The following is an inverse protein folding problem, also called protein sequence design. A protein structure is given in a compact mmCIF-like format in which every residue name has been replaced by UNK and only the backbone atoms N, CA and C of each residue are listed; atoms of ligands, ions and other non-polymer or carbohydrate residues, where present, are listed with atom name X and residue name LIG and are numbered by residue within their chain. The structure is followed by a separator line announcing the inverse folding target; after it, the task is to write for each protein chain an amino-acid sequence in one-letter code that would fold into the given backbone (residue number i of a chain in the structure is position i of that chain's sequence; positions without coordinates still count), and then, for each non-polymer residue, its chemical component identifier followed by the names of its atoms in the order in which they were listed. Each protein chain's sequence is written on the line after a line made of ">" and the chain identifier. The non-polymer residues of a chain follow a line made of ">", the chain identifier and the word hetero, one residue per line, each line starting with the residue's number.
data_IF_761919251745
#
_entry.id   IF_761919251745
#
_cell.length_a   1.000
_cell.length_b   1.000
_cell.length_c   1.000
_cell.angle_alpha   90.00
_cell.angle_beta   90.00
_cell.angle_gamma   90.00
#
_symmetry.space_group_name_H-M   'P 1'
#
loop_
_entity.id
_entity.type
_entity.pdbx_description
1 polymer ?
#
# COMPACT_ATOMS: atom_id res chain seq x y z
N UNK A 1 16.94 22.59 0.58
CA UNK A 1 15.92 22.95 -0.15
C UNK A 1 16.03 24.84 -0.14
N UNK A 2 15.73 25.55 -1.28
CA UNK A 2 15.77 26.68 -1.58
C UNK A 2 14.48 26.96 -2.76
N UNK A 3 14.13 28.15 -2.71
CA UNK A 3 13.26 28.33 -3.25
C UNK A 3 13.20 28.69 -5.00
N UNK A 4 14.52 28.85 -5.11
CA UNK A 4 15.21 29.21 -6.29
C UNK A 4 15.27 27.75 -7.25
N UNK A 5 15.53 26.69 -6.33
CA UNK A 5 15.59 25.47 -7.15
C UNK A 5 14.63 24.63 -7.48
N UNK A 6 13.55 25.16 -6.79
CA UNK A 6 12.10 24.74 -7.02
C UNK A 6 11.72 24.83 -8.64
N UNK A 7 11.90 26.60 -8.50
CA UNK A 7 11.73 27.67 -9.76
C UNK A 7 12.67 26.89 -10.98
N UNK A 8 13.76 26.84 -10.88
CA UNK A 8 14.59 26.14 -11.82
C UNK A 8 14.14 24.95 -12.53
N UNK A 9 14.08 23.54 -11.57
CA UNK A 9 13.01 22.47 -11.83
C UNK A 9 11.61 22.59 -12.54
N UNK A 10 11.15 23.78 -12.17
CA UNK A 10 9.27 23.82 -13.19
C UNK A 10 9.65 24.01 -14.15
N UNK A 11 10.58 25.08 -14.18
CA UNK A 11 10.81 25.82 -15.69
C UNK A 11 11.47 24.69 -16.46
N UNK A 12 12.55 24.27 -15.94
CA UNK A 12 13.50 22.13 -17.10
C UNK A 12 12.38 21.79 -17.22
N UNK A 13 11.71 20.92 -16.21
CA UNK A 13 10.82 20.05 -16.32
C UNK A 13 9.14 19.72 -15.70
N UNK A 14 8.87 21.45 -15.86
CA UNK A 14 7.11 21.16 -15.77
C UNK A 14 7.04 21.19 -14.35
N UNK A 15 5.75 20.82 -14.24
CA UNK A 15 5.04 19.84 -13.19
C UNK A 15 5.74 18.61 -12.24
N UNK A 16 6.09 17.83 -13.70
CA UNK A 16 6.98 16.70 -12.92
C UNK A 16 8.37 17.05 -12.47
N UNK A 17 9.07 17.79 -12.84
CA UNK A 17 10.43 18.24 -11.86
C UNK A 17 10.06 18.81 -10.37
N UNK A 18 8.67 19.00 -10.10
CA UNK A 18 8.39 18.87 -8.67
C UNK A 18 7.61 18.11 -8.10
N UNK A 19 7.46 16.72 -8.31
CA UNK A 19 6.90 15.60 -8.40
C UNK A 19 8.62 14.59 -6.97
N UNK A 20 7.56 14.51 -6.27
CA UNK A 20 8.62 13.77 -5.34
C UNK A 20 8.99 12.84 -5.60
N UNK A 21 10.15 12.65 -6.24
CA UNK A 21 10.90 11.33 -6.42
C UNK A 21 10.83 10.15 -5.95
N UNK A 22 10.79 8.98 -6.48
CA UNK A 22 10.19 7.65 -5.76
C UNK A 22 11.07 7.05 -4.90
N UNK A 23 12.54 7.57 -5.12
CA UNK A 23 13.63 7.07 -4.17
C UNK A 23 13.97 7.79 -3.43
N UNK A 24 12.90 8.93 -2.77
CA UNK A 24 12.99 9.93 -1.89
C UNK A 24 12.33 9.50 -0.53
N UNK A 25 12.54 9.12 0.46
CA UNK A 25 11.76 8.44 2.27
C UNK A 25 12.01 7.41 2.20
N UNK A 26 11.34 7.20 3.44
CA UNK A 26 11.76 5.82 3.84
C UNK A 26 10.16 4.69 3.60
N UNK A 27 10.97 4.12 2.33
CA UNK A 27 10.28 2.83 2.08
C UNK A 27 8.94 2.14 3.03
N UNK A 28 8.28 1.86 2.49
CA UNK A 28 6.99 1.13 3.40
C UNK A 28 7.53 -0.08 4.36
N UNK A 29 6.98 -0.61 5.10
CA UNK A 29 7.58 -1.91 6.03
C UNK A 29 6.59 -2.89 5.47
N UNK A 30 5.11 -2.57 4.96
CA UNK A 30 4.53 -3.55 4.18
C UNK A 30 4.44 -3.14 3.03
N UNK A 31 4.14 -4.09 1.91
CA UNK A 31 4.38 -3.79 0.52
C UNK A 31 3.49 -4.60 -0.29
N UNK A 32 2.22 -4.14 -0.75
CA UNK A 32 0.94 -4.67 -1.32
C UNK A 32 1.67 -5.78 -2.22
N UNK A 33 2.69 -5.54 -3.54
CA UNK A 33 3.10 -6.68 -4.23
C UNK A 33 3.73 -7.86 -3.87
N UNK A 34 4.42 -8.10 -3.03
CA UNK A 34 5.05 -8.49 -1.79
C UNK A 34 4.45 -9.49 -0.96
N UNK A 35 4.25 -8.57 0.00
CA UNK A 35 3.57 -8.79 1.37
C UNK A 35 2.45 -9.48 1.37
N UNK A 36 1.18 -8.79 0.02
CA UNK A 36 0.23 -9.51 0.13
C UNK A 36 -0.42 -10.92 0.27
N UNK A 37 -0.03 -11.69 -0.80
CA UNK A 37 -0.05 -13.02 -0.33
C UNK A 37 0.58 -13.65 1.28
N UNK A 38 1.27 -13.28 1.55
CA UNK A 38 1.75 -13.72 2.92
C UNK A 38 0.81 -13.73 4.29
N UNK A 39 0.38 -12.15 3.99
CA UNK A 39 -0.37 -11.38 5.06
C UNK A 39 -1.38 -12.18 4.89
N UNK A 40 -2.12 -12.55 3.78
CA UNK A 40 -3.85 -13.43 3.47
C UNK A 40 -3.64 -14.50 3.73
N UNK A 41 -1.92 -15.52 3.42
CA UNK A 41 -2.16 -16.85 4.22
C UNK A 41 -2.40 -16.52 5.53
N UNK A 42 -1.61 -16.29 6.38
CA UNK A 42 -1.57 -15.90 7.70
C UNK A 42 -2.86 -15.37 8.53
N UNK A 43 -3.38 -15.02 7.61
CA UNK A 43 -4.92 -14.38 7.89
C UNK A 43 -6.20 -15.63 8.28
N UNK A 44 -5.82 -15.96 7.09
CA UNK A 44 -7.13 -17.57 7.17
C UNK A 44 -6.58 -18.71 7.60
N UNK A 45 -5.21 -18.84 8.14
CA UNK A 45 -4.85 -19.89 9.55
C UNK A 45 -5.25 -18.91 10.50
N UNK A 46 -5.84 -17.91 10.88
CA UNK A 46 -5.95 -16.89 12.33
C UNK A 46 -7.28 -16.37 11.82
N UNK A 47 -8.04 -16.71 11.27
CA UNK A 47 -9.69 -16.20 10.76
C UNK A 47 -10.20 -14.47 11.64
N UNK A 48 -9.82 -15.27 13.05
CA UNK A 48 -10.75 -14.23 13.91
C UNK A 48 -9.41 -13.31 14.81
N UNK A 49 -8.33 -13.75 14.27
CA UNK A 49 -7.24 -13.62 15.35
C UNK A 49 -5.71 -12.23 14.77
N UNK A 50 -6.40 -11.23 14.56
CA UNK A 50 -5.63 -10.29 13.58
C UNK A 50 -4.09 -10.20 14.60
N UNK A 51 -3.85 -10.10 15.94
CA UNK A 51 -2.23 -10.30 16.31
C UNK A 51 -1.87 -11.69 16.23
N UNK A 52 -2.41 -12.74 16.58
CA UNK A 52 -1.37 -14.04 15.82
C UNK A 52 -1.54 -14.20 14.43
N UNK A 53 -2.39 -14.14 13.67
CA UNK A 53 -2.00 -13.50 11.88
C UNK A 53 -0.53 -12.66 11.75
N UNK A 54 -0.53 -11.51 12.37
CA UNK A 54 0.41 -10.42 12.44
C UNK A 54 1.81 -11.48 13.26
N UNK A 55 1.74 -11.73 14.27
CA UNK A 55 2.68 -12.05 14.86
C UNK A 55 3.61 -13.76 13.92
N UNK A 56 2.40 -14.27 13.16
CA UNK A 56 3.35 -15.07 12.57
C UNK A 56 3.58 -14.54 10.71
N UNK A 57 2.84 -13.74 10.68
CA UNK A 57 3.81 -12.90 9.18
C UNK A 57 4.80 -12.12 9.66
N UNK A 58 5.20 -11.45 11.02
CA UNK A 58 6.41 -11.00 11.55
C UNK A 58 7.27 -11.86 11.97
N UNK A 59 7.16 -13.37 12.37
CA UNK A 59 7.97 -14.63 12.09
C UNK A 59 8.60 -14.84 10.90
N UNK A 60 7.65 -14.58 9.61
CA UNK A 60 8.47 -15.17 8.25
C UNK A 60 8.60 -14.27 7.75
N UNK A 61 8.71 -13.01 7.64
CA UNK A 61 8.89 -11.83 6.84
C UNK A 61 10.20 -11.25 7.62
N UNK A 62 10.40 -11.43 8.98
CA UNK A 62 11.43 -10.98 9.97
C UNK A 62 11.30 -9.20 10.04
N UNK A 63 10.44 -8.60 9.50
CA UNK A 63 10.12 -7.31 10.22
C UNK A 63 8.82 -6.89 11.21
N UNK A 64 9.37 -6.02 11.71
CA UNK A 64 8.56 -5.58 12.75
C UNK A 64 6.95 -4.66 12.40
N UNK A 65 6.39 -4.36 12.45
CA UNK A 65 5.41 -3.91 12.31
C UNK A 65 4.42 -3.64 13.79
N UNK A 66 3.22 -2.23 13.88
CA UNK A 66 2.73 -1.85 14.98
C UNK A 66 0.97 -2.23 14.35
N UNK A 67 0.27 -2.85 15.56
CA UNK A 67 -1.02 -3.37 14.82
C UNK A 67 -1.57 -2.64 13.92
N UNK A 68 -1.33 -0.96 14.38
CA UNK A 68 -2.63 0.00 13.36
C UNK A 68 -1.93 -0.15 11.74
N UNK A 69 -0.23 -0.72 11.85
CA UNK A 69 -0.06 -0.58 10.48
C UNK A 69 -0.62 -1.55 9.53
N UNK A 70 -0.84 -2.58 10.81
CA UNK A 70 -0.87 -3.77 9.95
C UNK A 70 -2.91 -3.92 9.74
N UNK A 71 -3.40 -3.23 10.69
CA UNK A 71 -4.62 -2.75 10.18
C UNK A 71 -5.14 -1.79 9.20
N UNK A 72 -4.27 -1.25 9.20
CA UNK A 72 -4.63 0.04 8.22
C UNK A 72 -4.19 -0.43 6.83
N UNK A 73 -3.63 -1.36 6.18
CA UNK A 73 -2.95 -2.27 5.40
C UNK A 73 -4.61 -3.02 4.83
N UNK A 74 -5.03 -3.58 5.97
CA UNK A 74 -6.50 -4.62 5.15
C UNK A 74 -7.17 -3.13 4.98
N UNK A 75 -7.64 -1.72 5.33
CA UNK A 75 -8.32 -0.88 5.00
C UNK A 75 -8.31 -0.64 3.63
N UNK A 76 -6.75 -0.49 3.52
CA UNK A 76 -6.19 0.07 2.00
C UNK A 76 -6.98 -1.52 1.02
N UNK A 77 -7.01 -2.55 1.32
CA UNK A 77 -7.10 -3.39 0.20
C UNK A 77 -8.84 -3.08 -0.14
N UNK A 78 -9.26 -2.70 1.24
CA UNK A 78 -10.93 -2.70 1.22
C UNK A 78 -11.23 -1.44 0.26
N UNK A 79 -10.63 0.12 0.66
CA UNK A 79 -10.33 0.68 0.00
C UNK A 79 -10.56 0.52 -1.32
N UNK A 80 -9.07 0.00 -2.03
CA UNK A 80 -9.57 -0.38 -3.52
C UNK A 80 -10.27 -1.46 -4.10
N UNK A 81 -11.00 -2.23 -3.15
CA UNK A 81 -12.26 -3.23 -3.97
C UNK A 81 -13.01 -2.07 -4.35
N UNK A 82 -13.43 -1.28 -3.29
CA UNK A 82 -14.84 -0.42 -3.35
C UNK A 82 -14.55 0.76 -4.31
N UNK A 83 -13.28 1.06 -4.95
CA UNK A 83 -12.85 1.82 -5.90
C UNK A 83 -12.96 1.11 -7.30
N UNK A 84 -12.98 -0.07 -7.21
CA UNK A 84 -12.83 -0.49 -8.56
C UNK A 84 -15.05 -0.47 -8.61
N UNK A 85 -15.52 -0.26 -9.78
CA UNK A 85 -16.38 -0.22 -10.08
C UNK A 85 -17.25 -1.80 -9.98
N UNK A 86 -17.95 -1.80 -9.14
CA UNK A 86 -18.57 -3.46 -9.21
C UNK A 86 -18.94 -4.12 -10.94
N UNK A 87 -18.32 -4.90 -11.05
CA UNK A 87 -18.20 -5.58 -12.50
C UNK A 87 -18.89 -6.53 -12.81
N UNK A 88 -20.53 -5.81 -12.18
CA UNK A 88 -21.28 -7.28 -12.27
C UNK A 88 -22.71 -6.76 -12.85
N UNK A 89 -22.42 -5.13 -13.35
CA UNK A 89 -23.45 -4.43 -14.74
C UNK A 89 -22.84 -4.23 -15.72
N UNK A 90 -22.16 -5.26 -16.83
CA UNK A 90 -21.45 -5.19 -18.17
C UNK A 90 -22.45 -6.31 -18.10
N UNK A 91 -23.94 -6.67 -18.35
CA UNK A 91 -24.71 -7.34 -19.39
C UNK A 91 -25.80 -6.59 -19.82
N UNK A 92 -25.23 -5.88 -20.88
CA UNK A 92 -25.71 -5.01 -21.78
C UNK A 92 -25.38 -5.03 -22.89
N UNK A 93 -26.27 -5.66 -24.20
CA UNK A 93 -26.50 -6.20 -25.87
C UNK A 93 -26.38 -7.62 -25.43
N UNK A 94 -27.51 -8.28 -24.76
CA UNK A 94 -28.40 -8.81 -25.92
C UNK A 94 -29.23 -7.39 -26.73
#
# INVERSE_FOLDING_TARGET
>A
MSVNSWLEQFKSEGICGLQTKSDRGRKPIIVESEDKESILAATKSNRQRLQTAKAEWEARSGEKVCRATFRNFFKSLVDNINEIPNTKEVNYFQ
#
